data_IF_376414534416
#
_entry.id   IF_376414534416
#
_cell.length_a   1.000
_cell.length_b   1.000
_cell.length_c   1.000
_cell.angle_alpha   90.00
_cell.angle_beta   90.00
_cell.angle_gamma   90.00
#
_symmetry.space_group_name_H-M   'P 1'
#
loop_
_entity.id
_entity.type
_entity.pdbx_description
1 polymer ?
#
# COMPACT_ATOMS: atom_id res chain seq x y z
N UNK A 1 23.80 -11.51 8.75
CA UNK A 1 23.81 -10.67 7.59
C UNK A 1 22.29 -11.05 6.74
N UNK A 2 21.94 -12.37 6.57
CA UNK A 2 20.78 -12.39 5.85
C UNK A 2 19.44 -12.71 6.62
N UNK A 3 19.80 -12.65 8.18
CA UNK A 3 18.45 -12.56 8.97
C UNK A 3 18.43 -11.00 9.13
N UNK A 4 19.25 -10.00 8.99
CA UNK A 4 19.20 -9.02 9.43
C UNK A 4 18.21 -8.28 8.54
N UNK A 5 18.69 -8.73 7.04
CA UNK A 5 17.49 -8.50 5.55
C UNK A 5 16.38 -8.94 5.68
N UNK A 6 15.93 -9.69 6.24
CA UNK A 6 14.76 -10.33 6.44
C UNK A 6 14.13 -9.66 7.35
N UNK A 7 14.72 -9.06 8.99
CA UNK A 7 14.25 -8.50 9.80
C UNK A 7 13.48 -6.40 9.17
N UNK A 8 14.03 -6.40 8.22
CA UNK A 8 14.13 -5.08 7.30
C UNK A 8 12.79 -5.24 6.42
N UNK A 9 12.84 -6.54 5.79
CA UNK A 9 12.17 -6.62 4.68
C UNK A 9 10.71 -6.48 5.44
N UNK A 10 10.26 -7.18 6.63
CA UNK A 10 8.98 -7.43 7.12
C UNK A 10 8.92 -5.80 7.92
N UNK A 11 10.02 -5.49 8.59
CA UNK A 11 9.29 -4.01 9.58
C UNK A 11 8.90 -2.62 8.44
N UNK A 12 9.45 -2.84 6.85
CA UNK A 12 9.16 -1.93 6.15
C UNK A 12 7.71 -2.48 5.60
N UNK A 13 7.72 -3.75 5.31
CA UNK A 13 6.25 -4.42 4.91
C UNK A 13 4.98 -3.72 5.90
N UNK A 14 5.73 -3.87 7.27
CA UNK A 14 4.42 -4.01 8.33
C UNK A 14 4.10 -2.56 8.54
N UNK A 15 4.67 -1.19 7.72
CA UNK A 15 4.13 0.04 7.48
C UNK A 15 3.10 0.35 6.44
N UNK A 16 2.95 -0.87 5.59
CA UNK A 16 2.01 -0.47 4.95
C UNK A 16 0.77 -0.42 4.95
N UNK A 17 0.29 0.48 5.31
CA UNK A 17 -1.30 0.95 5.54
C UNK A 17 -2.16 0.84 4.91
N UNK A 18 -3.02 0.53 5.07
CA UNK A 18 -4.61 0.86 4.02
C UNK A 18 -5.39 1.42 4.57
N UNK A 19 -6.22 2.55 4.32
CA UNK A 19 -7.17 3.61 4.80
C UNK A 19 -8.11 3.57 3.70
N UNK A 20 -9.35 3.72 4.89
CA UNK A 20 -10.62 3.95 4.27
C UNK A 20 -10.89 5.74 4.21
N UNK A 21 -11.15 5.81 2.80
CA UNK A 21 -11.33 7.43 2.64
C UNK A 21 -12.58 7.66 2.13
N UNK A 22 -13.73 9.03 2.97
CA UNK A 22 -15.02 8.95 2.41
C UNK A 22 -14.69 10.52 1.97
N UNK A 23 -15.12 10.27 0.36
CA UNK A 23 -14.96 11.61 -0.51
C UNK A 23 -16.47 11.78 -1.03
N UNK A 24 -16.83 13.43 -1.64
CA UNK A 24 -17.92 13.45 -2.23
C UNK A 24 -18.71 12.33 -3.18
N UNK A 25 -17.69 11.37 -3.84
CA UNK A 25 -18.04 10.67 -5.37
C UNK A 25 -18.48 9.22 -4.84
N UNK A 26 -18.15 8.87 -3.40
CA UNK A 26 -18.18 7.81 -2.65
C UNK A 26 -17.16 7.28 -1.41
N UNK A 27 -16.76 6.32 -0.99
CA UNK A 27 -15.88 6.00 0.13
C UNK A 27 -15.17 4.38 -0.92
N UNK A 28 -13.31 5.31 -0.12
CA UNK A 28 -12.13 4.18 -1.08
C UNK A 28 -11.72 4.06 -0.36
N UNK A 29 -10.74 2.13 -0.49
CA UNK A 29 -9.91 1.50 0.22
C UNK A 29 -8.63 2.31 -0.43
N UNK A 30 -7.88 3.16 0.16
CA UNK A 30 -6.53 3.41 -0.76
C UNK A 30 -5.13 2.93 0.37
N UNK A 31 -4.40 2.56 -0.07
CA UNK A 31 -3.10 2.35 0.49
C UNK A 31 -2.43 3.72 0.34
N UNK A 32 -1.75 3.94 1.58
CA UNK A 32 -0.49 5.12 1.85
C UNK A 32 0.09 4.65 0.60
N UNK A 33 1.26 6.23 0.86
CA UNK A 33 2.21 6.17 -0.25
C UNK A 33 3.42 5.43 0.05
N UNK A 34 4.14 4.70 -1.11
CA UNK A 34 4.99 3.30 -0.85
C UNK A 34 6.15 4.31 -0.28
N UNK A 35 6.74 4.29 0.63
CA UNK A 35 8.12 4.60 1.05
C UNK A 35 9.27 4.31 -0.17
N UNK A 36 10.32 4.98 -0.69
CA UNK A 36 11.33 4.67 -1.56
C UNK A 36 11.83 3.06 -1.02
N UNK A 37 12.41 2.51 0.17
CA UNK A 37 13.22 1.42 0.06
C UNK A 37 11.75 0.29 0.29
N UNK A 38 10.09 0.36 0.42
CA UNK A 38 9.27 -0.33 0.07
C UNK A 38 9.31 -0.45 -1.62
N UNK A 39 9.72 0.38 -2.17
CA UNK A 39 9.70 0.33 -4.02
C UNK A 39 10.67 -0.26 -4.49
N UNK A 40 12.00 -0.32 -3.62
CA UNK A 40 13.33 -0.67 -3.81
C UNK A 40 13.10 -2.04 -3.61
N UNK A 41 12.00 -2.83 -2.75
CA UNK A 41 12.19 -3.87 -2.24
C UNK A 41 11.54 -4.83 -3.49
N UNK A 42 10.07 -3.84 -3.74
CA UNK A 42 9.41 -4.94 -4.87
C UNK A 42 9.95 -4.53 -6.19
N UNK A 43 10.82 -3.94 -6.26
CA UNK A 43 11.64 -3.97 -7.82
C UNK A 43 12.33 -5.23 -7.59
N UNK A 44 13.32 -5.27 -6.97
CA UNK A 44 14.13 -6.05 -6.81
C UNK A 44 13.18 -7.38 -6.43
N UNK A 45 12.47 -7.86 -5.85
CA UNK A 45 11.46 -9.22 -6.14
C UNK A 45 11.02 -8.86 -7.37
N UNK A 46 10.93 -8.43 -8.08
CA UNK A 46 10.06 -8.59 -9.36
C UNK A 46 8.60 -8.30 -9.35
N UNK A 47 8.18 -8.17 -8.17
CA UNK A 47 6.48 -7.82 -7.71
C UNK A 47 6.18 -5.93 -7.91
N UNK A 48 4.83 -6.73 -8.81
CA UNK A 48 4.51 -4.94 -9.66
C UNK A 48 3.83 -4.11 -8.47
N UNK A 49 4.00 -3.03 -8.13
CA UNK A 49 3.77 -1.91 -7.12
C UNK A 49 2.12 -2.55 -7.31
N UNK A 50 1.85 -1.96 -5.80
CA UNK A 50 0.12 -2.44 -5.55
C UNK A 50 -0.75 -1.16 -6.25
N UNK A 51 -1.40 -1.08 -6.78
CA UNK A 51 -2.69 -0.37 -6.95
C UNK A 51 -2.97 0.49 -6.00
N UNK A 52 -3.02 2.11 -6.02
CA UNK A 52 -3.19 2.71 -5.19
C UNK A 52 -4.51 2.64 -4.07
N UNK A 53 -5.57 2.95 -5.28
CA UNK A 53 -6.91 2.35 -4.64
C UNK A 53 -7.07 0.80 -5.19
N UNK A 54 -7.40 0.82 -3.88
CA UNK A 54 -7.59 -0.76 -4.03
C UNK A 54 -9.21 -0.94 -3.82
N UNK A 55 -10.06 -0.19 -3.19
CA UNK A 55 -11.42 -0.73 -3.49
C UNK A 55 -12.46 0.79 -3.20
N UNK A 56 -13.25 1.02 -4.11
CA UNK A 56 -14.27 1.89 -3.98
C UNK A 56 -16.06 1.84 -4.22
N UNK A 57 -16.36 2.49 -3.53
CA UNK A 57 -18.16 2.16 -3.49
C UNK A 57 -18.42 3.54 -3.80
N UNK A 58 -19.11 3.84 -4.90
CA UNK A 58 -19.84 4.90 -5.15
C UNK A 58 -20.77 5.86 -4.38
N UNK A 59 -21.05 7.30 -4.27
CA UNK A 59 -21.71 7.52 -3.27
C UNK A 59 -23.39 7.20 -3.62
N UNK A 60 -24.17 6.61 -2.69
CA UNK A 60 -25.54 6.20 -3.08
C UNK A 60 -26.38 7.68 -3.39
N UNK A 61 -26.61 8.07 -4.81
CA UNK A 61 -27.83 8.78 -5.48
C UNK A 61 -28.60 9.28 -4.32
N UNK A 62 -28.84 10.23 -3.69
CA UNK A 62 -29.97 11.09 -3.25
C UNK A 62 -31.27 11.24 -4.19
#
# INVERSE_FOLDING_TARGET
>A
MLALLLIRIRDEFDLLTVATFTGPTGIFRQRAELTEPQGDILAKLDIPTPKKIVEGSPAAEA
#
